data_IF_533090406029
#
_entry.id   IF_533090406029
#
_cell.length_a   1.000
_cell.length_b   1.000
_cell.length_c   1.000
_cell.angle_alpha   90.00
_cell.angle_beta   90.00
_cell.angle_gamma   90.00
#
_symmetry.space_group_name_H-M   'P 1'
#
loop_
_entity.id
_entity.type
_entity.pdbx_description
1 polymer ?
#
# COMPACT_ATOMS: atom_id res chain seq x y z
N UNK A 1 -22.80 -12.87 -23.63
CA UNK A 1 -23.06 -12.14 -22.32
C UNK A 1 -21.78 -13.23 -21.20
N UNK A 2 -20.82 -12.70 -20.80
CA UNK A 2 -20.05 -13.86 -19.90
C UNK A 2 -20.75 -14.03 -18.39
N UNK A 3 -20.87 -15.28 -18.13
CA UNK A 3 -21.33 -15.77 -17.14
C UNK A 3 -20.92 -15.06 -15.85
N UNK A 4 -21.86 -14.47 -15.04
CA UNK A 4 -21.20 -13.93 -13.83
C UNK A 4 -20.94 -15.28 -12.66
N UNK A 5 -19.50 -15.15 -11.96
CA UNK A 5 -19.45 -16.53 -10.91
C UNK A 5 -19.49 -15.61 -9.94
N UNK A 6 -20.33 -16.01 -9.10
CA UNK A 6 -20.53 -15.30 -7.55
C UNK A 6 -19.92 -15.89 -6.87
N UNK A 7 -19.30 -15.50 -6.18
CA UNK A 7 -18.25 -15.98 -5.04
C UNK A 7 -17.21 -16.78 -4.88
N UNK A 8 -16.43 -16.59 -5.96
CA UNK A 8 -14.72 -17.56 -6.52
C UNK A 8 -14.09 -17.56 -5.20
N UNK A 9 -13.54 -18.75 -5.18
CA UNK A 9 -12.51 -19.38 -4.23
C UNK A 9 -11.64 -18.52 -4.18
N UNK A 10 -10.65 -18.74 -3.42
CA UNK A 10 -9.16 -17.54 -3.46
C UNK A 10 -8.42 -18.15 -3.84
N UNK A 11 -8.65 -19.72 -3.96
CA UNK A 11 -7.12 -20.24 -4.98
C UNK A 11 -7.46 -20.32 -6.49
N UNK A 12 -9.11 -20.40 -6.98
CA UNK A 12 -9.35 -19.80 -8.37
C UNK A 12 -8.89 -18.53 -8.76
N UNK A 13 -9.46 -17.71 -8.07
CA UNK A 13 -8.73 -16.20 -8.49
C UNK A 13 -7.74 -16.02 -8.60
N UNK A 14 -6.88 -16.72 -7.67
CA UNK A 14 -5.27 -17.04 -7.38
C UNK A 14 -4.58 -17.71 -8.64
N UNK A 15 -5.06 -18.71 -9.35
CA UNK A 15 -5.08 -19.78 -10.42
C UNK A 15 -4.88 -18.44 -11.99
N UNK A 16 -5.94 -17.79 -11.65
CA UNK A 16 -6.73 -17.02 -13.02
C UNK A 16 -5.44 -15.87 -13.18
N UNK A 17 -5.37 -15.20 -11.87
CA UNK A 17 -4.15 -13.82 -12.04
C UNK A 17 -2.66 -14.92 -11.82
N UNK A 18 -2.35 -15.79 -11.73
CA UNK A 18 -1.15 -16.29 -12.27
C UNK A 18 -1.07 -16.46 -13.69
N UNK A 19 -2.20 -16.85 -14.14
CA UNK A 19 -2.72 -17.61 -15.76
C UNK A 19 -2.47 -15.85 -16.63
N UNK A 20 -3.10 -14.78 -16.14
CA UNK A 20 -3.27 -13.79 -16.92
C UNK A 20 -1.71 -12.91 -17.18
N UNK A 21 -1.15 -12.81 -15.67
CA UNK A 21 0.33 -12.44 -15.46
C UNK A 21 1.15 -13.23 -16.41
N UNK A 22 1.22 -14.77 -16.54
CA UNK A 22 2.16 -15.58 -17.81
C UNK A 22 1.84 -15.06 -18.76
N UNK A 23 0.74 -14.61 -19.29
CA UNK A 23 0.13 -14.15 -20.34
C UNK A 23 0.86 -12.44 -21.12
N UNK A 24 1.43 -12.57 -19.75
CA UNK A 24 2.01 -10.75 -19.89
C UNK A 24 1.01 -9.66 -20.12
N UNK A 25 -0.50 -10.08 -19.76
CA UNK A 25 -1.69 -9.35 -20.09
C UNK A 25 -1.41 -8.07 -18.85
N UNK A 26 -1.35 -7.01 -19.24
CA UNK A 26 -0.84 -5.55 -18.18
C UNK A 26 -2.09 -6.04 -17.23
N UNK A 27 -1.31 -5.08 -15.96
CA UNK A 27 -2.23 -5.11 -14.81
C UNK A 27 -3.96 -5.16 -14.67
N UNK A 28 -3.55 -3.53 -15.43
CA UNK A 28 -5.10 -2.64 -15.71
C UNK A 28 -6.36 -3.81 -16.15
N UNK A 29 -5.72 -4.11 -17.29
CA UNK A 29 -6.78 -5.79 -17.81
C UNK A 29 -6.92 -7.26 -17.05
N UNK A 30 -6.08 -7.20 -16.23
CA UNK A 30 -6.47 -8.39 -15.88
C UNK A 30 -7.45 -8.21 -14.35
N UNK A 31 -7.30 -6.93 -14.11
CA UNK A 31 -8.27 -6.25 -13.05
C UNK A 31 -9.90 -6.20 -13.66
N UNK A 32 -9.98 -5.42 -14.99
CA UNK A 32 -11.08 -5.98 -15.68
C UNK A 32 -11.75 -7.26 -16.24
N UNK A 33 -10.85 -7.99 -16.78
CA UNK A 33 -11.01 -9.31 -16.87
C UNK A 33 -11.56 -10.29 -15.43
N UNK A 34 -11.24 -9.73 -14.47
CA UNK A 34 -11.81 -10.37 -12.97
C UNK A 34 -12.98 -9.63 -12.40
N UNK A 35 -12.48 -8.11 -12.69
CA UNK A 35 -14.47 -7.97 -12.22
C UNK A 35 -15.60 -8.26 -13.07
N UNK A 36 -15.09 -8.17 -14.94
CA UNK A 36 -16.27 -9.01 -15.40
C UNK A 36 -16.52 -9.94 -15.38
N UNK A 37 -15.57 -11.21 -14.54
CA UNK A 37 -16.04 -12.22 -14.53
C UNK A 37 -16.30 -12.78 -13.10
N UNK A 38 -15.89 -12.35 -12.27
CA UNK A 38 -16.33 -12.76 -11.04
C UNK A 38 -16.64 -11.69 -9.83
N UNK A 39 -17.54 -10.66 -10.41
CA UNK A 39 -18.05 -9.33 -10.01
C UNK A 39 -17.66 -8.74 -9.32
N UNK A 40 -17.78 -7.22 -8.73
CA UNK A 40 -16.96 -6.09 -7.74
C UNK A 40 -16.47 -6.86 -6.47
N UNK A 41 -17.04 -8.25 -6.09
CA UNK A 41 -16.09 -8.45 -4.84
C UNK A 41 -15.14 -9.40 -4.99
N UNK A 42 -14.28 -9.63 -6.11
CA UNK A 42 -13.64 -10.96 -6.61
C UNK A 42 -12.55 -10.32 -5.89
N UNK A 43 -11.92 -8.83 -6.25
CA UNK A 43 -10.66 -7.93 -5.99
C UNK A 43 -10.87 -7.79 -3.95
N UNK A 44 -12.30 -8.15 -3.74
CA UNK A 44 -12.20 -7.87 -2.32
C UNK A 44 -10.83 -8.60 -1.59
N UNK A 45 -9.46 -9.06 -2.29
CA UNK A 45 -8.18 -9.63 -1.66
C UNK A 45 -7.14 -8.60 -0.71
N UNK A 46 -7.52 -7.62 -0.73
CA UNK A 46 -7.29 -6.11 -0.15
C UNK A 46 -7.90 -6.19 1.40
N UNK A 47 -9.64 -6.37 1.04
CA UNK A 47 -10.58 -6.50 2.39
C UNK A 47 -10.26 -7.67 3.14
N UNK A 48 -10.33 -8.80 2.53
CA UNK A 48 -10.26 -10.25 3.00
C UNK A 48 -8.78 -10.53 3.37
N UNK A 49 -7.94 -9.86 3.66
CA UNK A 49 -6.30 -9.37 4.19
C UNK A 49 -6.53 -8.96 5.58
N UNK A 50 -7.86 -8.01 5.78
CA UNK A 50 -7.86 -7.35 6.76
C UNK A 50 -8.94 -7.45 7.23
N UNK A 51 -9.54 -8.78 7.17
CA UNK A 51 -11.28 -8.97 7.73
C UNK A 51 -11.05 -8.80 9.35
N UNK A 52 -11.83 -7.77 9.92
CA UNK A 52 -11.84 -6.80 11.08
C UNK A 52 -11.39 -5.45 11.37
N UNK A 53 -10.70 -5.04 10.36
CA UNK A 53 -10.18 -3.36 10.61
C UNK A 53 -11.39 -2.37 9.53
N UNK A 54 -11.91 -3.50 9.21
CA UNK A 54 -12.70 -2.61 7.58
C UNK A 54 -14.57 -2.51 8.44
N UNK A 55 -14.52 -2.77 9.59
CA UNK A 55 -15.98 -2.15 10.32
C UNK A 55 -15.64 -0.39 10.42
N UNK A 56 -14.31 -0.33 10.45
CA UNK A 56 -13.68 1.15 10.57
C UNK A 56 -13.82 1.45 9.34
N UNK A 57 -13.33 3.24 8.86
CA UNK A 57 -12.95 3.77 7.75
C UNK A 57 -11.48 3.88 7.57
N UNK A 58 -11.13 3.30 6.80
CA UNK A 58 -10.01 3.55 6.16
C UNK A 58 -9.28 4.78 5.83
N UNK A 59 -7.80 4.79 6.36
CA UNK A 59 -7.52 6.40 6.18
C UNK A 59 -6.28 6.22 5.12
N UNK A 60 -6.08 6.40 4.13
CA UNK A 60 -4.59 6.78 3.79
C UNK A 60 -3.83 7.75 3.45
N UNK A 61 -2.55 7.57 3.89
CA UNK A 61 -1.82 8.51 4.20
C UNK A 61 -0.40 8.52 3.04
N UNK A 62 -0.16 9.21 1.96
CA UNK A 62 0.74 9.29 0.89
C UNK A 62 1.28 10.73 0.60
N UNK A 63 2.08 10.95 -0.33
CA UNK A 63 2.97 12.10 -0.01
C UNK A 63 1.95 12.85 -1.58
N UNK A 64 2.04 14.21 -1.75
CA UNK A 64 1.67 14.86 -3.18
C UNK A 64 2.09 14.67 -4.54
N UNK A 65 2.35 13.73 -4.33
CA UNK A 65 3.27 13.24 -6.01
C UNK A 65 2.36 13.39 -7.09
N UNK A 66 3.03 14.28 -8.56
CA UNK A 66 1.69 14.18 -9.25
C UNK A 66 0.97 13.01 -9.79
N UNK A 67 1.52 11.89 -9.41
CA UNK A 67 0.45 10.24 -9.72
C UNK A 67 -0.56 9.89 -8.42
N UNK A 68 -0.29 10.32 -7.97
CA UNK A 68 -1.12 9.90 -6.48
C UNK A 68 -2.56 11.26 -6.58
N UNK A 69 -2.05 12.65 -6.85
CA UNK A 69 -3.13 13.46 -6.83
C UNK A 69 -4.22 13.45 -8.05
N UNK A 70 -3.93 12.68 -9.22
CA UNK A 70 -4.15 12.42 -10.20
C UNK A 70 -5.65 12.31 -10.79
N UNK A 71 -6.33 12.74 -11.13
CA UNK A 71 -8.32 11.98 -11.11
C UNK A 71 -7.97 10.73 -11.07
N UNK A 72 -7.24 10.42 -11.80
CA UNK A 72 -7.33 8.82 -12.13
C UNK A 72 -7.58 8.21 -10.68
N UNK A 73 -6.27 8.35 -9.73
CA UNK A 73 -5.71 7.71 -8.72
C UNK A 73 -6.98 8.61 -7.53
N UNK A 74 -7.51 9.73 -7.31
CA UNK A 74 -8.63 9.73 -6.47
C UNK A 74 -9.68 9.18 -7.06
N UNK A 75 -10.63 9.26 -7.93
CA UNK A 75 -11.35 8.57 -8.55
C UNK A 75 -11.39 6.61 -8.01
N UNK A 76 -10.47 6.10 -8.08
CA UNK A 76 -10.27 4.73 -8.18
C UNK A 76 -9.65 4.81 -6.16
N UNK A 77 -9.55 5.42 -5.23
CA UNK A 77 -9.30 5.52 -4.06
C UNK A 77 -10.31 5.90 -3.51
N UNK A 78 -11.65 6.49 -4.09
CA UNK A 78 -12.61 6.73 -3.80
C UNK A 78 -13.98 5.17 -3.80
N UNK A 79 -13.30 4.66 -5.30
CA UNK A 79 -14.52 3.68 -5.37
C UNK A 79 -13.79 2.45 -4.24
N UNK A 80 -12.42 2.43 -3.69
CA UNK A 80 -12.54 1.54 -2.31
C UNK A 80 -12.89 2.32 -1.36
N UNK A 81 -13.59 3.54 -1.35
CA UNK A 81 -13.99 3.96 0.23
C UNK A 81 -13.02 4.54 1.01
N UNK A 82 -11.95 4.68 0.33
CA UNK A 82 -10.91 5.16 1.40
C UNK A 82 -11.15 7.10 1.65
N UNK A 83 -10.29 7.14 3.11
CA UNK A 83 -10.54 8.60 3.35
C UNK A 83 -8.82 8.55 2.85
N UNK A 84 -8.60 9.83 2.22
CA UNK A 84 -7.17 9.99 2.09
C UNK A 84 -6.89 11.60 3.08
N UNK A 85 -5.84 11.02 3.85
CA UNK A 85 -4.94 11.97 5.26
C UNK A 85 -4.71 13.09 4.52
N UNK A 86 -4.77 14.44 4.59
CA UNK A 86 -4.16 15.63 4.09
C UNK A 86 -2.66 15.36 3.82
N UNK A 87 -1.76 15.25 3.48
CA UNK A 87 -0.39 15.55 3.89
C UNK A 87 0.07 17.28 3.12
N UNK A 88 1.18 17.67 3.86
CA UNK A 88 1.33 19.03 3.61
C UNK A 88 2.45 18.41 2.42
N UNK A 89 2.37 19.41 1.49
CA UNK A 89 3.83 19.18 0.51
C UNK A 89 5.59 19.26 1.15
N UNK A 90 6.36 18.98 0.73
CA UNK A 90 7.73 19.03 1.41
C UNK A 90 8.03 18.12 3.00
N UNK A 91 7.22 17.45 3.25
CA UNK A 91 7.17 17.12 4.99
C UNK A 91 7.22 15.63 5.12
N UNK A 92 8.66 14.94 4.59
CA UNK A 92 8.70 13.36 4.66
C UNK A 92 9.01 13.42 5.99
N UNK A 93 9.48 14.25 7.27
CA UNK A 93 9.37 14.49 8.64
C UNK A 93 8.38 13.75 9.31
N UNK A 94 6.76 14.02 8.51
CA UNK A 94 5.55 13.53 8.81
C UNK A 94 4.93 12.41 8.16
N UNK A 95 5.87 11.46 6.68
CA UNK A 95 5.40 10.36 6.52
C UNK A 95 5.70 9.35 7.36
N UNK A 96 5.21 8.36 7.85
CA UNK A 96 5.81 7.30 8.33
C UNK A 96 6.66 6.21 7.98
N UNK A 97 6.42 6.40 6.60
CA UNK A 97 7.37 5.58 5.42
C UNK A 97 8.92 6.25 5.41
N UNK A 98 9.02 7.66 5.79
CA UNK A 98 10.09 7.91 5.50
C UNK A 98 11.06 8.33 6.67
N UNK A 99 10.52 8.46 7.99
CA UNK A 99 11.20 9.26 8.67
C UNK A 99 11.27 7.65 9.95
N UNK A 100 10.35 6.69 9.27
CA UNK A 100 10.73 4.93 9.93
C UNK A 100 10.83 3.75 9.60
N UNK A 101 10.20 3.76 8.37
CA UNK A 101 10.40 2.27 8.12
C UNK A 101 11.60 2.52 7.00
N UNK A 102 11.59 3.38 5.97
CA UNK A 102 13.16 3.42 4.87
C UNK A 102 14.46 3.89 5.42
N UNK A 103 14.68 4.89 6.69
CA UNK A 103 15.97 4.31 7.32
C UNK A 103 16.52 3.10 7.61
N UNK A 104 15.30 2.13 8.73
CA UNK A 104 16.05 0.77 9.00
C UNK A 104 16.05 0.07 7.73
N UNK A 105 15.47 0.37 6.47
CA UNK A 105 15.08 -0.36 5.18
C UNK A 105 17.09 -0.12 4.44
N UNK A 106 17.22 1.11 4.36
CA UNK A 106 18.39 1.68 3.86
C UNK A 106 19.55 0.72 5.28
N UNK A 107 19.49 0.64 6.19
CA UNK A 107 20.52 0.06 6.96
C UNK A 107 20.52 -1.50 6.61
N UNK A 108 19.43 -1.94 6.92
CA UNK A 108 19.63 -3.17 5.78
C UNK A 108 20.21 -3.39 4.59
N UNK A 109 19.72 -2.59 3.54
CA UNK A 109 20.62 -2.80 2.45
C UNK A 109 21.89 -2.46 2.19
N UNK A 110 22.23 -1.47 3.55
CA UNK A 110 23.72 -1.23 3.29
C UNK A 110 24.96 -2.17 3.23
N UNK A 111 25.51 -2.45 2.61
CA UNK A 111 26.58 -2.76 2.18
C UNK A 111 26.27 -4.68 1.42
N UNK A 112 25.01 -4.37 1.16
CA UNK A 112 24.65 -5.78 0.62
C UNK A 112 24.23 -5.68 -1.18
N UNK A 113 24.27 -6.56 -2.17
CA UNK A 113 24.92 -6.73 -3.26
C UNK A 113 23.92 -7.68 -3.66
N UNK A 114 23.34 -7.33 -4.56
CA UNK A 114 22.01 -7.97 -5.10
C UNK A 114 22.50 -8.60 -6.77
N UNK A 115 22.39 -9.89 -7.25
CA UNK A 115 22.31 -10.68 -8.21
C UNK A 115 21.79 -9.98 -9.23
N UNK A 116 20.18 -9.43 -8.82
CA UNK A 116 19.34 -8.72 -10.15
C UNK A 116 18.23 -8.46 -9.42
N UNK A 117 17.20 -7.95 -10.00
CA UNK A 117 15.26 -7.37 -9.44
C UNK A 117 14.92 -8.66 -8.88
N UNK A 118 15.08 -9.66 -8.81
CA UNK A 118 14.71 -11.08 -8.34
C UNK A 118 15.10 -10.78 -6.99
N UNK A 119 15.91 -11.18 -7.15
CA UNK A 119 16.95 -11.22 -5.47
C UNK A 119 16.74 -10.29 -4.56
N UNK A 120 16.72 -8.76 -5.53
CA UNK A 120 16.26 -7.66 -4.11
C UNK A 120 15.00 -8.16 -3.75
N UNK A 121 13.86 -8.36 -4.79
CA UNK A 121 12.33 -8.06 -4.33
C UNK A 121 12.44 -9.59 -3.24
N UNK A 122 13.19 -10.69 -3.43
CA UNK A 122 12.65 -11.44 -2.25
C UNK A 122 13.51 -11.22 -1.43
N UNK A 123 14.57 -10.22 -1.08
CA UNK A 123 15.55 -9.86 -0.01
C UNK A 123 14.68 -8.93 0.56
N UNK A 124 14.30 -7.97 0.38
CA UNK A 124 13.36 -6.68 0.88
C UNK A 124 12.13 -7.33 1.36
N UNK A 125 11.62 -8.40 1.04
CA UNK A 125 10.41 -8.78 1.49
C UNK A 125 10.32 -9.71 2.20
N UNK A 126 11.63 -10.53 2.60
CA UNK A 126 12.11 -11.33 3.51
C UNK A 126 12.21 -10.57 4.70
N UNK A 127 12.89 -9.22 4.73
CA UNK A 127 13.00 -8.48 5.58
C UNK A 127 12.09 -8.03 6.00
N UNK A 128 10.79 -7.57 5.35
CA UNK A 128 9.74 -6.81 5.74
C UNK A 128 8.82 -8.32 6.62
N UNK A 129 9.03 -9.34 6.43
CA UNK A 129 8.30 -10.38 6.77
C UNK A 129 9.02 -10.58 7.95
N UNK A 130 10.17 -10.08 7.76
CA UNK A 130 11.05 -10.57 9.38
C UNK A 130 10.96 -9.34 10.64
N UNK A 131 10.29 -8.17 10.29
CA UNK A 131 9.63 -7.16 11.06
C UNK A 131 8.47 -7.62 11.93
N UNK A 132 8.90 -7.69 13.43
CA UNK A 132 8.08 -7.66 14.06
C UNK A 132 6.79 -6.94 13.92
N UNK A 133 5.25 -7.21 14.29
CA UNK A 133 4.27 -6.14 14.09
C UNK A 133 4.49 -4.71 14.64
N UNK A 134 4.93 -4.60 16.01
CA UNK A 134 5.64 -3.56 17.22
C UNK A 134 6.40 -2.54 16.29
N UNK A 135 6.95 -2.97 15.41
CA UNK A 135 7.75 -1.92 14.52
C UNK A 135 6.69 -1.11 13.64
N UNK A 136 5.45 -1.54 13.12
CA UNK A 136 5.03 -0.71 12.41
C UNK A 136 3.95 -0.04 13.45
N UNK A 137 3.88 -0.54 14.18
CA UNK A 137 3.01 0.03 15.28
C UNK A 137 3.66 1.45 15.68
N UNK A 138 5.19 1.58 15.87
CA UNK A 138 5.18 2.18 16.93
C UNK A 138 5.72 3.40 15.72
N UNK A 139 5.56 3.07 14.60
CA UNK A 139 6.29 4.30 13.46
C UNK A 139 4.68 4.67 13.10
N UNK A 140 4.19 4.38 13.73
CA UNK A 140 2.38 4.86 13.14
C UNK A 140 2.19 5.50 14.36
N UNK A 141 2.08 5.26 15.87
CA UNK A 141 2.23 6.17 17.19
C UNK A 141 2.77 7.74 17.09
N UNK A 142 4.32 7.36 16.65
CA UNK A 142 4.75 8.60 16.21
C UNK A 142 4.28 9.92 15.51
N UNK A 143 3.25 9.32 14.99
CA UNK A 143 2.48 10.47 13.67
C UNK A 143 2.31 11.49 14.37
N UNK A 144 1.34 11.22 15.69
CA UNK A 144 0.90 12.20 16.36
C UNK A 144 1.43 13.50 17.02
N UNK A 145 2.94 12.40 17.55
CA UNK A 145 3.73 13.88 18.56
C UNK A 145 4.44 14.72 17.58
N UNK A 146 4.71 13.83 16.17
CA UNK A 146 5.19 14.61 15.21
C UNK A 146 4.54 15.95 14.59
N UNK A 147 3.08 15.61 14.15
CA UNK A 147 1.88 16.48 13.98
C UNK A 147 2.04 17.36 15.15
N UNK A 148 2.08 17.15 16.31
CA UNK A 148 1.67 18.40 17.19
C UNK A 148 2.93 19.24 17.31
N UNK A 149 4.50 18.49 17.12
CA UNK A 149 5.87 19.24 17.41
C UNK A 149 5.80 20.05 15.49
N UNK A 150 5.01 19.59 14.29
CA UNK A 150 5.27 20.77 13.01
C UNK A 150 4.19 21.83 13.98
N UNK A 151 3.09 21.81 14.57
CA UNK A 151 2.02 22.74 14.88
C UNK A 151 2.61 23.43 15.66
N UNK A 152 3.31 23.55 17.11
CA UNK A 152 3.78 23.66 18.20
C UNK A 152 5.03 24.91 17.24
N UNK A 153 5.68 24.00 16.19
CA UNK A 153 6.45 25.34 15.35
C UNK A 153 6.15 25.99 14.27
N UNK A 154 5.10 26.27 14.77
CA UNK A 154 3.87 26.85 13.21
C UNK A 154 4.50 26.48 11.65
N UNK A 155 4.78 25.09 11.80
CA UNK A 155 4.74 24.44 10.63
C UNK A 155 6.27 24.53 10.06
N UNK A 156 7.35 24.53 11.08
CA UNK A 156 8.81 24.41 10.46
C UNK A 156 8.75 22.77 10.63
N UNK A 157 9.88 22.37 10.51
CA UNK A 157 10.52 20.87 10.01
C UNK A 157 10.70 20.16 11.31
N UNK A 158 10.19 18.53 11.70
CA UNK A 158 10.10 17.91 12.74
C UNK A 158 11.58 17.36 12.71
N UNK A 159 12.63 18.06 13.47
CA UNK A 159 13.95 17.14 13.69
C UNK A 159 13.74 15.66 14.15
N UNK A 160 14.36 14.87 13.66
CA UNK A 160 14.19 13.49 13.76
C UNK A 160 15.03 12.85 15.43
#
# INVERSE_FOLDING_TARGET
MAALIENPAKCELRSVIRFLNAQNVRPIEIYRQIKAVYGDNAMSAIQNKRRGMLSSKVVLIHDNARPHCSARTKAELNSFKWQIFGHPPYSPDLAPSDYHLFPKLKVFLGGKNFLGDEDLKEGVKTWLHSLAAEQYNVGIEKLVPRYNKCLDSSGDFVEK
#
